data_IF_774838424461
#
_entry.id   IF_774838424461
#
_cell.length_a   1.000
_cell.length_b   1.000
_cell.length_c   1.000
_cell.angle_alpha   90.00
_cell.angle_beta   90.00
_cell.angle_gamma   90.00
#
_symmetry.space_group_name_H-M   'P 1'
#
loop_
_entity.id
_entity.type
_entity.pdbx_description
1 polymer ?
#
# COMPACT_ATOMS: atom_id res chain seq x y z
N UNK A 1 -25.05 -0.68 35.71
CA UNK A 1 -23.57 -0.31 35.39
C UNK A 1 -23.21 0.83 35.11
N UNK A 2 -22.28 1.30 35.88
CA UNK A 2 -21.94 2.90 35.86
C UNK A 2 -20.66 2.53 34.75
N UNK A 3 -20.76 2.97 33.68
CA UNK A 3 -19.19 3.62 33.29
C UNK A 3 -18.90 4.76 33.40
N UNK A 4 -17.89 5.05 34.12
CA UNK A 4 -16.62 5.71 34.48
C UNK A 4 -16.24 6.40 33.38
N UNK A 5 -16.06 7.13 32.94
CA UNK A 5 -15.06 7.64 32.02
C UNK A 5 -13.43 7.72 32.48
N UNK A 6 -12.72 6.95 31.95
CA UNK A 6 -11.48 6.28 32.00
C UNK A 6 -10.48 7.85 31.28
N UNK A 7 -10.04 7.94 32.34
CA UNK A 7 -9.25 9.67 31.86
C UNK A 7 -8.97 9.71 30.35
N UNK A 8 -9.26 10.88 30.00
CA UNK A 8 -9.16 11.20 28.76
C UNK A 8 -7.65 11.16 28.35
N UNK A 9 -7.37 10.66 27.54
CA UNK A 9 -5.65 10.97 27.28
C UNK A 9 -5.77 12.32 26.57
N UNK A 10 -5.65 13.61 26.97
CA UNK A 10 -5.75 14.59 26.00
C UNK A 10 -3.92 15.09 25.73
N UNK A 11 -3.62 15.70 24.86
CA UNK A 11 -2.39 16.10 24.81
C UNK A 11 -1.60 16.95 25.83
N UNK A 12 -2.32 17.51 26.20
CA UNK A 12 -1.96 17.98 27.71
C UNK A 12 -2.07 16.94 28.84
N UNK A 13 -2.28 15.32 28.84
CA UNK A 13 -1.47 14.42 29.75
C UNK A 13 -0.39 13.76 29.66
N UNK A 14 -0.15 14.38 28.44
CA UNK A 14 1.37 13.73 27.95
C UNK A 14 2.17 14.86 27.41
N UNK A 15 2.72 14.83 28.69
CA UNK A 15 4.02 15.82 29.06
C UNK A 15 4.88 15.54 27.48
N UNK A 16 5.63 17.12 27.22
CA UNK A 16 5.92 17.16 25.94
C UNK A 16 5.59 16.86 24.93
N UNK A 17 4.78 16.88 23.95
CA UNK A 17 3.86 16.79 22.84
C UNK A 17 4.49 18.41 22.06
N UNK A 18 4.90 19.12 22.64
CA UNK A 18 4.03 20.48 22.08
C UNK A 18 5.55 20.90 21.11
N UNK A 19 6.30 20.00 21.26
CA UNK A 19 8.00 20.39 19.84
C UNK A 19 7.47 19.66 18.32
N UNK A 20 6.40 18.94 18.13
CA UNK A 20 5.86 18.85 16.71
C UNK A 20 5.01 19.41 16.08
N UNK A 21 5.11 20.29 15.07
CA UNK A 21 4.13 20.98 14.26
C UNK A 21 2.78 20.08 13.94
N UNK A 22 1.73 20.87 13.71
CA UNK A 22 0.56 20.22 13.14
C UNK A 22 0.52 19.73 11.56
N UNK A 23 -0.35 19.08 11.84
CA UNK A 23 -0.59 18.38 10.12
C UNK A 23 0.59 16.87 9.98
N UNK A 24 1.29 16.59 10.71
CA UNK A 24 2.38 15.68 10.52
C UNK A 24 2.21 14.25 11.11
N UNK A 25 1.31 14.78 12.53
CA UNK A 25 0.92 13.27 13.27
C UNK A 25 -0.02 12.54 12.91
N UNK A 26 -0.72 12.76 11.69
CA UNK A 26 -2.29 12.19 11.70
C UNK A 26 -1.32 10.57 10.61
N UNK A 27 0.16 10.60 10.44
CA UNK A 27 0.84 9.65 9.18
C UNK A 27 1.36 8.47 9.82
N UNK A 28 1.74 8.56 11.56
CA UNK A 28 2.28 7.99 12.59
C UNK A 28 1.22 6.97 13.77
N UNK A 29 1.64 5.62 14.06
CA UNK A 29 1.00 4.71 14.70
C UNK A 29 1.96 4.97 16.30
N UNK A 30 1.52 5.09 17.32
CA UNK A 30 2.01 4.94 17.99
C UNK A 30 1.57 4.21 19.58
N UNK A 31 2.79 3.59 20.39
CA UNK A 31 2.49 2.58 21.27
C UNK A 31 3.14 3.60 22.55
N UNK A 32 1.74 3.35 24.00
CA UNK A 32 1.70 3.97 24.59
C UNK A 32 1.79 3.08 25.85
N UNK A 33 2.91 2.88 26.95
CA UNK A 33 2.55 2.70 28.02
C UNK A 33 1.46 3.30 29.13
N UNK A 34 0.09 2.23 29.23
CA UNK A 34 -0.92 3.30 30.12
C UNK A 34 0.19 3.75 31.51
N UNK A 35 0.15 2.46 31.68
CA UNK A 35 1.10 2.49 33.81
C UNK A 35 2.29 3.70 33.45
N UNK A 36 2.98 3.44 32.71
CA UNK A 36 4.43 4.30 32.88
C UNK A 36 4.04 5.72 32.33
N UNK A 37 3.20 6.10 31.81
CA UNK A 37 2.79 7.30 30.81
C UNK A 37 4.02 7.84 29.86
N UNK A 38 4.60 6.35 28.98
CA UNK A 38 5.74 6.81 28.20
C UNK A 38 5.35 6.39 27.11
N UNK A 39 5.74 6.43 25.67
CA UNK A 39 5.85 6.44 24.38
C UNK A 39 6.53 5.30 24.73
N UNK A 40 6.16 4.17 23.94
CA UNK A 40 7.22 2.73 23.78
C UNK A 40 7.99 3.08 22.43
N UNK A 41 7.49 2.95 21.07
CA UNK A 41 7.59 3.56 19.80
C UNK A 41 6.71 4.07 18.98
N UNK A 42 7.12 5.19 17.90
CA UNK A 42 6.57 5.26 17.30
C UNK A 42 6.78 4.64 15.12
N UNK A 43 5.81 4.51 14.42
CA UNK A 43 5.90 4.18 13.09
C UNK A 43 5.40 4.82 12.23
N UNK A 44 6.27 4.96 11.57
CA UNK A 44 5.40 5.47 9.98
C UNK A 44 4.59 4.91 9.39
N UNK A 45 3.12 5.04 8.50
CA UNK A 45 2.18 4.28 8.27
C UNK A 45 1.94 4.23 6.67
N UNK A 46 2.40 3.83 6.23
CA UNK A 46 2.14 4.20 4.53
C UNK A 46 3.35 4.40 3.17
N UNK A 47 3.04 4.40 1.98
CA UNK A 47 3.54 5.01 1.40
C UNK A 47 3.00 6.17 0.48
N UNK A 48 3.79 6.70 -0.42
CA UNK A 48 3.31 7.79 -1.43
C UNK A 48 3.18 6.94 -3.29
N UNK A 49 3.66 5.72 -2.74
CA UNK A 49 3.07 5.18 -4.27
C UNK A 49 2.16 5.41 -4.79
N UNK A 50 0.63 5.22 -4.33
CA UNK A 50 -0.61 5.78 -5.63
C UNK A 50 -0.69 7.33 -6.07
N UNK A 51 -0.18 8.23 -4.87
CA UNK A 51 0.37 9.74 -5.30
C UNK A 51 0.96 10.31 -5.61
N UNK A 52 2.62 9.59 -6.05
CA UNK A 52 3.62 10.37 -6.56
C UNK A 52 3.29 10.25 -8.29
N UNK A 53 4.09 11.33 -8.59
CA UNK A 53 3.90 11.69 -9.91
C UNK A 53 4.48 10.57 -10.84
N UNK A 54 5.03 9.65 -10.32
CA UNK A 54 5.52 8.36 -11.12
C UNK A 54 5.40 7.05 -10.58
N UNK A 55 4.61 6.62 -9.84
CA UNK A 55 3.98 5.53 -8.68
C UNK A 55 5.70 4.57 -7.66
N UNK A 56 6.35 5.80 -7.59
CA UNK A 56 7.75 5.42 -6.79
C UNK A 56 6.98 5.27 -5.76
N UNK A 57 7.52 4.06 -4.07
CA UNK A 57 6.95 3.66 -3.29
C UNK A 57 7.74 4.37 -1.83
N UNK A 58 7.67 5.50 -1.50
CA UNK A 58 8.50 6.19 -0.51
C UNK A 58 7.57 5.87 0.58
N UNK A 59 8.09 5.96 1.74
CA UNK A 59 7.52 5.47 3.17
C UNK A 59 7.52 6.57 3.63
N UNK A 60 7.17 7.76 2.95
CA UNK A 60 6.64 8.96 3.83
C UNK A 60 5.46 9.30 5.25
N UNK A 61 4.71 7.97 5.13
CA UNK A 61 3.79 8.26 5.40
C UNK A 61 2.69 8.48 4.86
N UNK A 62 1.62 8.44 5.30
CA UNK A 62 0.42 8.49 4.60
C UNK A 62 -0.50 9.36 5.81
N UNK A 63 -1.75 9.98 5.65
CA UNK A 63 -3.05 10.12 6.57
C UNK A 63 -3.15 8.23 7.05
N UNK A 64 -3.34 8.43 8.37
CA UNK A 64 -4.15 7.09 9.43
C UNK A 64 -5.07 7.84 9.61
N UNK A 65 -6.35 7.16 8.92
CA UNK A 65 -7.86 8.11 8.91
C UNK A 65 -8.88 6.78 10.00
N UNK A 66 -8.23 5.48 10.41
CA UNK A 66 -8.76 4.69 10.75
C UNK A 66 -7.94 4.41 11.98
N UNK A 67 -8.59 3.29 13.26
CA UNK A 67 -8.03 2.65 13.75
C UNK A 67 -7.32 1.44 13.94
N UNK A 68 -6.34 0.45 14.87
CA UNK A 68 -6.47 -0.76 14.28
C UNK A 68 -6.83 -1.69 15.38
N UNK A 69 -6.45 -2.96 14.56
CA UNK A 69 -6.67 -4.30 15.32
C UNK A 69 -5.74 -5.04 15.89
N UNK A 70 -5.74 -5.43 17.01
CA UNK A 70 -4.55 -5.92 17.72
C UNK A 70 -4.72 -7.16 18.14
N UNK A 71 -4.33 -8.80 18.45
CA UNK A 71 -4.04 -9.42 18.36
C UNK A 71 -3.33 -10.08 19.72
N UNK A 72 -3.85 -11.17 20.01
CA UNK A 72 -3.30 -11.91 20.80
C UNK A 72 -1.82 -12.07 20.93
N UNK A 73 -1.73 -12.78 19.41
CA UNK A 73 -0.32 -12.65 19.05
C UNK A 73 0.60 -11.77 18.80
N UNK A 74 0.13 -10.67 19.50
CA UNK A 74 1.11 -9.53 19.46
C UNK A 74 1.40 -8.36 17.81
N UNK A 75 0.39 -8.81 17.56
CA UNK A 75 0.34 -7.81 15.64
C UNK A 75 -0.76 -7.33 16.16
N UNK A 76 -0.24 -6.42 15.53
CA UNK A 76 -0.92 -4.76 15.12
C UNK A 76 -1.16 -4.39 13.62
N UNK A 77 -2.84 -4.49 13.24
CA UNK A 77 -3.35 -4.42 11.62
C UNK A 77 -4.18 -3.00 11.81
N UNK A 78 -3.24 -2.19 10.51
CA UNK A 78 -4.03 -1.09 9.71
C UNK A 78 -4.10 -0.89 8.78
N UNK A 79 -5.02 -0.29 8.24
CA UNK A 79 -5.21 0.18 6.86
C UNK A 79 -4.78 1.46 6.30
N UNK A 80 -4.22 2.32 5.61
CA UNK A 80 -3.39 3.15 5.10
C UNK A 80 -4.33 3.82 4.05
N UNK A 81 -3.84 5.49 3.14
CA UNK A 81 -4.09 5.95 2.22
C UNK A 81 -3.89 5.15 0.73
N UNK A 82 -2.68 4.41 0.92
CA UNK A 82 -2.23 3.84 0.12
C UNK A 82 -2.70 2.57 -0.57
N UNK A 83 -3.78 1.90 0.44
CA UNK A 83 -4.46 1.09 -0.25
C UNK A 83 -3.34 -0.36 0.19
N UNK A 84 -3.28 -0.50 1.22
CA UNK A 84 -2.69 -1.56 1.73
C UNK A 84 -3.15 -1.70 2.97
N UNK A 85 -3.00 -3.21 3.50
CA UNK A 85 -3.58 -3.96 4.82
C UNK A 85 -2.06 -3.74 5.32
N UNK A 86 -1.89 -3.36 6.53
CA UNK A 86 -0.52 -3.68 7.19
C UNK A 86 -0.16 -4.61 8.50
N UNK A 87 0.73 -5.29 8.98
CA UNK A 87 0.42 -6.47 10.13
C UNK A 87 2.16 -5.78 10.79
N UNK A 88 1.67 -4.96 11.38
CA UNK A 88 3.10 -4.73 12.91
C UNK A 88 3.46 -5.53 13.85
N UNK A 89 4.80 -5.57 14.56
CA UNK A 89 5.31 -6.33 15.82
C UNK A 89 4.28 -5.37 16.77
N UNK A 90 3.84 -5.56 17.77
CA UNK A 90 3.24 -4.82 18.75
C UNK A 90 4.30 -4.00 20.00
N UNK A 91 5.17 -4.97 19.93
CA UNK A 91 6.38 -4.56 20.89
C UNK A 91 7.57 -3.58 20.44
N UNK A 92 7.49 -3.96 18.78
CA UNK A 92 8.71 -2.87 18.33
C UNK A 92 8.44 -1.86 17.21
N UNK A 93 7.22 -2.25 17.08
CA UNK A 93 6.31 -1.27 15.69
C UNK A 93 6.85 -1.33 14.34
N UNK A 94 7.68 -2.52 14.12
CA UNK A 94 8.33 -2.38 13.03
C UNK A 94 7.36 -3.31 12.00
N UNK A 95 7.15 -2.97 10.63
CA UNK A 95 6.27 -3.70 9.91
C UNK A 95 6.87 -5.27 9.61
N UNK A 96 5.77 -6.07 9.53
CA UNK A 96 6.00 -7.43 9.06
C UNK A 96 5.71 -7.86 8.18
N UNK A 97 4.48 -7.10 7.72
CA UNK A 97 3.36 -7.67 6.17
C UNK A 97 2.98 -6.88 5.67
N UNK A 98 2.62 -6.48 4.44
CA UNK A 98 1.37 -5.92 3.72
C UNK A 98 1.24 -6.66 2.78
N UNK A 99 -0.09 -6.34 2.46
CA UNK A 99 -0.76 -6.91 1.41
C UNK A 99 -1.96 -6.10 0.72
N UNK A 100 -2.11 -5.73 -0.41
CA UNK A 100 -2.52 -5.20 -1.66
C UNK A 100 -3.85 -5.17 -1.60
N UNK A 101 -4.86 -3.82 -1.21
CA UNK A 101 -6.23 -4.00 -1.28
C UNK A 101 -7.07 -3.32 -3.12
N UNK A 102 -8.16 -3.54 -3.32
CA UNK A 102 -8.53 -2.72 -4.71
C UNK A 102 -8.43 -1.37 -4.56
N UNK A 103 -8.77 -0.86 -3.42
CA UNK A 103 -8.66 0.78 -3.22
C UNK A 103 -8.79 0.65 -1.27
N UNK A 104 -8.23 2.23 -1.15
CA UNK A 104 -7.79 2.13 0.57
C UNK A 104 -8.72 1.58 1.20
N UNK A 105 -7.92 1.18 2.75
CA UNK A 105 -8.73 0.92 3.24
C UNK A 105 -8.74 1.52 4.30
N UNK A 106 -9.59 2.34 4.51
CA UNK A 106 -9.75 3.37 5.02
C UNK A 106 -10.85 3.06 6.64
N UNK A 107 -11.46 1.59 6.90
CA UNK A 107 -11.86 1.29 7.73
C UNK A 107 -11.23 0.78 9.22
N UNK A 108 -11.97 0.28 9.96
CA UNK A 108 -10.99 -0.48 11.23
C UNK A 108 -11.06 -1.65 10.50
N UNK A 109 -9.63 -2.56 10.67
CA UNK A 109 -10.13 -4.07 10.35
C UNK A 109 -10.38 -4.13 11.46
N UNK A 110 -11.01 -5.54 11.58
CA UNK A 110 -11.72 -6.69 12.31
C UNK A 110 -10.65 -7.76 12.42
N UNK A 111 -10.97 -9.08 13.08
CA UNK A 111 -10.63 -10.21 13.20
C UNK A 111 -11.68 -11.49 13.62
N UNK A 112 -11.48 -12.00 12.68
CA UNK A 112 -12.93 -13.22 13.49
C UNK A 112 -12.05 -14.91 13.24
N UNK A 113 -12.50 -15.75 13.64
CA UNK A 113 -12.58 -17.50 13.38
C UNK A 113 -13.62 -17.62 12.16
N UNK A 114 -13.53 -18.59 11.62
CA UNK A 114 -14.00 -19.75 10.51
C UNK A 114 -13.16 -20.60 10.09
N UNK A 115 -14.30 -21.61 10.31
CA UNK A 115 -13.92 -22.81 10.16
C UNK A 115 -12.37 -23.38 10.77
N UNK A 116 -11.56 -22.76 12.27
CA UNK A 116 -10.52 -23.41 12.90
C UNK A 116 -9.53 -22.30 12.24
N UNK A 117 -9.76 -21.17 11.48
CA UNK A 117 -8.76 -20.45 10.63
C UNK A 117 -9.20 -19.38 11.18
N UNK A 118 -8.31 -18.43 11.57
CA UNK A 118 -7.96 -17.04 11.69
C UNK A 118 -8.37 -16.11 10.79
N UNK A 119 -8.78 -15.37 10.37
CA UNK A 119 -8.91 -14.26 9.36
C UNK A 119 -9.10 -12.61 9.91
N UNK A 120 -8.29 -11.86 8.72
CA UNK A 120 -8.13 -10.19 9.20
C UNK A 120 -9.05 -9.53 7.94
N UNK A 121 -10.30 -9.00 8.51
CA UNK A 121 -10.67 -8.46 7.14
C UNK A 121 -10.70 -7.04 7.30
N UNK A 122 -10.99 -5.94 6.23
CA UNK A 122 -10.79 -4.98 6.16
C UNK A 122 -12.04 -4.52 5.04
N UNK A 123 -12.92 -3.34 5.13
CA UNK A 123 -13.93 -2.59 4.32
C UNK A 123 -12.68 -1.88 3.35
N UNK A 124 -12.51 -1.87 2.48
CA UNK A 124 -11.69 -0.69 1.37
C UNK A 124 -13.09 -0.09 0.66
N UNK A 125 -13.31 1.14 1.02
CA UNK A 125 -14.19 1.84 0.18
C UNK A 125 -13.55 3.12 0.28
N UNK A 126 -11.78 3.46 0.39
CA UNK A 126 -11.30 4.74 -0.63
C UNK A 126 -12.49 5.99 0.33
N UNK A 127 -11.78 7.23 0.59
CA UNK A 127 -12.18 8.38 0.99
C UNK A 127 -12.58 9.67 0.25
N UNK A 128 -13.40 9.81 -0.03
CA UNK A 128 -13.85 10.46 -1.28
C UNK A 128 -12.95 12.01 -1.27
N UNK A 129 -13.50 12.64 -0.04
CA UNK A 129 -12.85 14.03 0.22
C UNK A 129 -11.15 14.13 -0.07
N UNK A 130 -10.12 12.95 0.19
CA UNK A 130 -9.05 12.70 0.09
C UNK A 130 -8.49 12.58 -1.33
N UNK A 131 -9.09 12.49 -2.98
CA UNK A 131 -8.83 12.38 -4.22
C UNK A 131 -8.49 11.00 -4.22
N UNK A 132 -8.58 9.94 -3.61
CA UNK A 132 -8.34 8.49 -3.25
C UNK A 132 -9.37 8.03 -4.84
N UNK A 133 -8.72 7.08 -5.08
CA UNK A 133 -9.73 5.98 -5.47
C UNK A 133 -10.81 5.04 -4.85
N UNK A 134 -12.09 5.48 -5.21
CA UNK A 134 -13.71 4.92 -4.29
C UNK A 134 -13.77 3.39 -4.63
N UNK A 135 -14.29 2.65 -3.76
CA UNK A 135 -14.42 1.82 -4.37
C UNK A 135 -15.57 0.89 -2.83
N UNK A 136 -15.85 -0.43 -3.28
CA UNK A 136 -17.21 -0.97 -2.23
C UNK A 136 -16.89 -2.34 -1.94
N UNK A 137 -15.37 -2.68 -1.65
CA UNK A 137 -14.77 -4.57 -1.63
C UNK A 137 -14.55 -4.42 0.05
N UNK A 138 -14.85 -5.51 0.43
CA UNK A 138 -14.60 -6.07 1.69
C UNK A 138 -13.20 -7.22 1.33
N UNK A 139 -12.53 -7.19 2.28
CA UNK A 139 -11.26 -7.83 1.97
C UNK A 139 -10.72 -8.81 3.34
N UNK A 140 -10.65 -10.29 3.26
CA UNK A 140 -10.08 -11.11 3.86
C UNK A 140 -9.03 -11.76 3.56
N UNK A 141 -7.74 -11.66 4.66
CA UNK A 141 -6.56 -12.00 4.82
C UNK A 141 -6.74 -13.50 5.63
N UNK A 142 -6.20 -13.99 5.34
CA UNK A 142 -5.69 -15.46 6.34
C UNK A 142 -3.83 -15.78 6.24
N UNK A 143 -3.75 -16.99 7.03
CA UNK A 143 -2.38 -17.69 6.89
C UNK A 143 -2.73 -18.65 5.82
N UNK A 144 -1.06 -18.69 4.86
CA UNK A 144 -1.42 -19.80 3.62
C UNK A 144 -1.37 -21.16 4.34
N UNK A 145 -1.94 -21.88 4.32
CA UNK A 145 -1.93 -23.57 4.68
C UNK A 145 -0.49 -24.07 4.08
N UNK A 146 -0.26 -25.29 4.24
CA UNK A 146 0.30 -26.05 3.97
C UNK A 146 0.18 -25.96 2.28
N UNK A 147 1.44 -25.80 1.54
CA UNK A 147 1.14 -26.56 -0.17
C UNK A 147 0.87 -25.33 -0.75
N UNK A 148 0.10 -24.47 0.23
CA UNK A 148 -0.44 -22.80 -0.55
C UNK A 148 0.75 -22.13 -0.72
N UNK A 149 0.93 -21.49 -1.91
CA UNK A 149 1.94 -20.52 -2.15
C UNK A 149 1.42 -19.28 -2.42
N UNK A 150 1.94 -18.18 -1.99
CA UNK A 150 1.30 -17.12 -2.50
C UNK A 150 1.99 -16.53 -4.35
N UNK A 151 0.84 -15.69 -4.69
CA UNK A 151 0.68 -15.88 -6.44
C UNK A 151 2.16 -15.23 -6.60
N UNK A 152 2.38 -15.06 -7.77
CA UNK A 152 3.43 -14.50 -8.22
C UNK A 152 3.48 -13.15 -8.35
N UNK A 153 1.82 -12.50 -8.55
CA UNK A 153 1.53 -11.16 -8.75
C UNK A 153 1.25 -10.74 -7.24
N UNK A 154 1.25 -11.38 -6.38
CA UNK A 154 1.54 -10.81 -4.73
C UNK A 154 3.05 -10.88 -4.08
N UNK A 155 3.83 -11.94 -4.63
CA UNK A 155 5.26 -10.89 -4.45
C UNK A 155 5.90 -10.36 -5.57
N UNK A 156 5.49 -9.70 -6.32
CA UNK A 156 6.27 -8.92 -7.43
C UNK A 156 5.46 -7.52 -7.46
N UNK A 157 4.15 -7.67 -8.16
CA UNK A 157 3.19 -6.55 -8.31
C UNK A 157 2.52 -5.66 -7.23
N UNK A 158 1.98 -6.56 -5.92
CA UNK A 158 1.58 -5.91 -5.42
C UNK A 158 2.48 -5.88 -3.90
N UNK A 159 3.83 -5.57 -4.20
CA UNK A 159 4.85 -4.95 -3.07
C UNK A 159 4.93 -3.65 -3.74
N UNK A 160 5.55 -2.24 -2.63
CA UNK A 160 5.19 -1.29 -2.73
C UNK A 160 6.99 -0.67 -3.77
N UNK A 161 6.29 -0.43 -5.24
CA UNK A 161 7.02 -0.12 -6.24
C UNK A 161 6.91 -0.99 -7.24
N UNK A 162 6.04 -2.63 -7.04
CA UNK A 162 6.51 -3.89 -8.16
C UNK A 162 5.54 -2.99 -9.23
N UNK A 163 4.31 -2.59 -8.85
CA UNK A 163 3.68 -1.67 -10.19
C UNK A 163 4.49 -1.10 -10.78
N UNK A 164 4.98 0.19 -10.42
CA UNK A 164 6.28 1.11 -11.33
C UNK A 164 6.94 0.23 -11.79
N UNK A 165 7.44 -0.54 -11.90
CA UNK A 165 8.93 -1.97 -12.50
C UNK A 165 7.51 -2.17 -13.64
N UNK A 166 6.62 -2.75 -13.11
CA UNK A 166 6.06 -3.28 -14.00
C UNK A 166 5.67 -2.67 -15.10
N UNK A 167 4.99 -1.30 -14.81
CA UNK A 167 4.58 -0.14 -15.76
C UNK A 167 5.91 0.42 -17.02
N UNK A 168 7.28 -0.13 -16.06
CA UNK A 168 8.40 0.06 -17.33
C UNK A 168 9.28 -0.64 -17.94
N UNK A 169 8.69 -2.47 -17.56
CA UNK A 169 8.81 -3.32 -18.41
C UNK A 169 7.85 -3.52 -19.35
N UNK A 170 6.46 -3.28 -19.40
CA UNK A 170 5.46 -2.84 -20.44
C UNK A 170 5.97 -1.78 -21.24
N UNK A 171 5.93 -0.72 -20.96
CA UNK A 171 6.67 0.72 -21.75
C UNK A 171 8.14 -0.09 -22.57
N UNK A 172 8.89 -0.41 -22.09
CA UNK A 172 10.41 -0.97 -22.90
C UNK A 172 9.88 -2.33 -23.75
N UNK A 173 8.91 -3.13 -23.37
CA UNK A 173 8.49 -3.85 -24.65
C UNK A 173 7.46 -3.48 -25.68
N UNK A 174 6.66 -1.96 -25.19
CA UNK A 174 6.00 -1.60 -26.19
C UNK A 174 6.94 -0.57 -26.89
N UNK A 175 8.05 -0.46 -26.50
CA UNK A 175 9.11 0.23 -27.24
C UNK A 175 9.79 -0.05 -28.09
N UNK A 176 10.20 -1.44 -27.47
CA UNK A 176 11.06 -2.14 -28.60
C UNK A 176 10.22 -2.84 -29.93
N UNK A 177 9.30 -3.26 -29.57
CA UNK A 177 7.73 -3.86 -30.56
C UNK A 177 7.64 -3.02 -31.79
N UNK A 178 7.30 -1.10 -31.20
CA UNK A 178 7.56 -0.31 -32.22
C UNK A 178 8.51 0.35 -33.14
N UNK A 179 9.97 -0.23 -32.00
CA UNK A 179 11.35 -0.01 -32.76
C UNK A 179 11.20 -0.79 -33.69
N UNK A 180 11.27 -2.56 -33.81
CA UNK A 180 10.96 -3.77 -34.84
C UNK A 180 10.23 -3.66 -35.40
N UNK A 181 8.75 -2.77 -35.48
CA UNK A 181 7.97 -2.54 -36.69
C UNK A 181 8.31 -1.51 -37.57
N UNK A 182 9.15 -0.35 -36.48
CA UNK A 182 9.48 0.46 -37.89
C UNK A 182 10.63 0.25 -38.31
N UNK A 183 11.94 -0.45 -37.80
CA UNK A 183 12.69 -1.34 -38.75
C UNK A 183 12.30 -2.04 -39.56
N UNK A 184 11.80 -2.70 -39.83
CA UNK A 184 10.69 -4.24 -40.59
C UNK A 184 10.12 -2.66 -41.66
N UNK A 185 9.48 -1.95 -41.87
CA UNK A 185 8.85 -0.86 -42.37
C UNK A 185 9.62 -0.25 -43.35
N UNK A 186 11.41 0.52 -42.54
CA UNK A 186 12.13 1.38 -43.39
C UNK A 186 12.97 0.15 -43.93
N UNK A 187 13.04 -0.94 -43.38
CA UNK A 187 13.94 -2.48 -44.24
C UNK A 187 13.10 -2.63 -45.93
N UNK A 188 11.53 -2.55 -45.16
CA UNK A 188 10.78 -2.91 -47.14
C UNK A 188 10.40 -1.60 -47.72
N UNK A 189 10.80 -0.35 -47.09
CA UNK A 189 11.02 0.99 -48.05
C UNK A 189 12.12 0.93 -48.86
N UNK A 190 13.23 0.59 -48.46
CA UNK A 190 14.41 0.46 -49.23
C UNK A 190 14.35 -0.35 -50.30
N UNK A 191 13.95 -1.39 -50.44
CA UNK A 191 13.68 -2.11 -51.66
C UNK A 191 13.21 -1.80 -53.13
N UNK A 192 11.69 -0.81 -52.56
CA UNK A 192 10.78 -0.39 -53.61
C UNK A 192 11.82 0.93 -54.40
N UNK A 193 12.78 1.51 -54.08
CA UNK A 193 13.70 2.59 -54.73
C UNK A 193 14.59 2.08 -55.80
N UNK A 194 14.95 1.19 -55.87
CA UNK A 194 15.81 0.53 -56.74
C UNK A 194 15.87 0.06 -58.00
N UNK A 195 13.98 -0.07 -58.59
CA UNK A 195 13.95 -0.71 -59.74
C UNK A 195 13.22 0.34 -61.41
N UNK A 196 13.98 2.34 -60.17
CA UNK A 196 13.14 3.03 -61.37
C UNK A 196 14.29 3.60 -61.89
N UNK A 197 15.37 2.70 -62.76
CA UNK A 197 16.31 3.74 -63.52
C UNK A 197 16.82 2.65 -64.65
N UNK A 198 15.70 2.35 -65.39
CA UNK A 198 15.75 1.40 -66.51
C UNK A 198 15.16 1.50 -68.05
N UNK A 199 14.98 3.23 -68.93
CA UNK A 199 14.40 3.05 -69.72
C UNK A 199 15.19 3.47 -70.61
N UNK A 200 15.44 2.71 -71.46
CA UNK A 200 16.53 3.22 -72.60
C UNK A 200 15.75 3.78 -73.88
N UNK A 201 15.92 5.18 -74.29
CA UNK A 201 15.62 5.96 -75.57
C UNK A 201 13.77 6.37 -75.61
#
# INVERSE_FOLDING_TARGET
>A
MRFSPLTQITPANVGDLDSCAPAVMARMMVAVDLRAGKILWQSSVGTVEDRAPLGVALSFGTPLVNGVAITAGGLVFTGAMDAYLRAYDAKSGGELWQGRLPVPGVANPMTYLWKGEQYVAISAGGHSESGTTIGDSVVAFRLARPGEAPSLWSRTIDRPGGRFLGKVIALMLLMMLAASVFWRWRRHSRQGRTGLSGIPR
#
